data_IF_280340699110
#
_entry.id   IF_280340699110
#
_cell.length_a   1.000
_cell.length_b   1.000
_cell.length_c   1.000
_cell.angle_alpha   90.00
_cell.angle_beta   90.00
_cell.angle_gamma   90.00
#
_symmetry.space_group_name_H-M   'P 1'
#
loop_
_entity.id
_entity.type
_entity.pdbx_description
1 polymer ?
#
# COMPACT_ATOMS: atom_id res chain seq x y z
N UNK A 1 30.96 42.94 22.49
CA UNK A 1 30.60 41.18 22.44
C UNK A 1 29.77 41.09 23.34
N UNK A 2 28.58 40.92 23.78
CA UNK A 2 28.14 40.74 24.82
C UNK A 2 27.32 39.22 24.93
N UNK A 3 28.03 38.58 25.89
CA UNK A 3 27.90 37.40 26.13
C UNK A 3 26.23 37.19 27.01
N UNK A 4 25.09 36.63 26.31
CA UNK A 4 24.00 36.50 26.89
C UNK A 4 24.14 34.88 27.44
N UNK A 5 24.14 34.77 28.80
CA UNK A 5 24.11 33.75 29.55
C UNK A 5 22.36 33.20 29.45
N UNK A 6 22.37 32.37 29.23
CA UNK A 6 21.01 31.40 29.34
C UNK A 6 20.83 30.58 30.18
N UNK A 7 20.11 31.25 31.52
CA UNK A 7 19.95 30.04 32.68
C UNK A 7 18.77 29.01 31.97
N UNK A 8 19.32 27.71 31.72
CA UNK A 8 18.74 26.40 31.93
C UNK A 8 17.91 25.91 32.46
N UNK A 9 16.51 26.07 33.33
CA UNK A 9 16.10 25.55 34.75
C UNK A 9 15.91 24.09 34.00
N UNK A 10 16.46 23.08 35.36
CA UNK A 10 16.12 21.60 34.89
C UNK A 10 15.03 21.07 35.19
N UNK A 11 14.73 20.22 34.52
CA UNK A 11 13.62 19.76 34.18
C UNK A 11 13.06 18.84 35.10
N UNK A 12 11.28 19.15 35.58
CA UNK A 12 10.68 18.74 36.85
C UNK A 12 10.37 17.41 36.57
N UNK A 13 10.40 16.10 37.47
CA UNK A 13 10.86 14.69 37.94
C UNK A 13 9.21 15.04 37.53
N UNK A 14 8.50 14.47 36.49
CA UNK A 14 6.67 13.99 36.31
C UNK A 14 6.93 12.61 37.25
N UNK A 15 6.22 12.26 38.57
CA UNK A 15 5.87 10.89 38.94
C UNK A 15 4.44 10.75 38.36
N UNK A 16 4.58 10.10 36.87
CA UNK A 16 2.96 9.27 37.07
C UNK A 16 2.67 8.36 37.80
N UNK A 17 1.94 8.23 38.87
CA UNK A 17 1.10 7.66 39.53
C UNK A 17 -0.42 6.77 39.01
N UNK A 18 -0.51 5.73 38.10
CA UNK A 18 -2.08 5.84 38.21
C UNK A 18 -2.22 4.01 37.89
N UNK A 19 -2.33 4.08 39.75
CA UNK A 19 -3.03 2.77 39.42
C UNK A 19 -3.96 2.64 39.68
N UNK A 20 -5.32 2.60 38.96
CA UNK A 20 -6.87 2.70 38.25
C UNK A 20 -7.36 0.97 37.91
N UNK A 21 -7.46 0.20 38.76
CA UNK A 21 -8.57 -1.16 39.20
C UNK A 21 -9.56 -0.56 37.98
N UNK A 22 -9.81 -1.46 37.21
CA UNK A 22 -10.93 -1.31 36.54
C UNK A 22 -12.01 -2.72 36.62
N UNK A 23 -12.66 -2.43 37.60
CA UNK A 23 -14.31 -2.66 38.12
C UNK A 23 -14.83 -3.19 36.53
N UNK A 24 -14.62 -4.67 35.96
CA UNK A 24 -16.14 -4.50 35.02
C UNK A 24 -16.82 -5.09 35.46
N UNK A 25 -17.91 -4.02 35.36
CA UNK A 25 -19.23 -4.35 35.65
C UNK A 25 -19.95 -5.14 34.43
N UNK A 26 -20.45 -6.57 34.47
CA UNK A 26 -20.89 -7.13 33.36
C UNK A 26 -22.26 -6.53 33.33
N UNK A 27 -22.56 -6.22 32.11
CA UNK A 27 -24.10 -5.62 31.75
C UNK A 27 -24.69 -7.42 31.15
N UNK A 28 -25.90 -7.14 31.45
CA UNK A 28 -26.51 -8.51 31.13
C UNK A 28 -26.97 -8.47 29.20
N UNK A 29 -26.55 -9.48 28.93
CA UNK A 29 -26.61 -9.54 27.50
C UNK A 29 -27.65 -9.87 27.43
N UNK A 30 -28.95 -8.87 26.98
CA UNK A 30 -30.12 -9.42 26.37
C UNK A 30 -30.24 -10.13 25.70
N UNK A 31 -30.55 -11.42 25.39
CA UNK A 31 -30.58 -12.99 24.47
C UNK A 31 -31.23 -12.09 22.97
N UNK A 32 -30.83 -11.13 22.27
CA UNK A 32 -31.78 -11.02 21.31
C UNK A 32 -32.38 -11.83 20.13
N UNK A 33 -32.29 -13.62 20.80
CA UNK A 33 -33.66 -14.24 20.69
C UNK A 33 -34.84 -14.84 20.42
N UNK A 34 -35.66 -14.17 21.30
CA UNK A 34 -36.78 -14.18 21.49
C UNK A 34 -37.40 -13.13 20.89
N UNK A 35 -37.26 -12.18 19.66
CA UNK A 35 -37.87 -11.21 19.09
C UNK A 35 -37.92 -11.87 17.34
N UNK A 36 -37.27 -13.20 17.26
CA UNK A 36 -37.73 -13.57 16.30
C UNK A 36 -39.13 -14.72 15.90
N UNK A 37 -39.53 -15.41 16.82
CA UNK A 37 -40.51 -16.07 16.78
C UNK A 37 -41.81 -15.64 15.98
N UNK A 38 -42.50 -14.76 16.01
CA UNK A 38 -43.49 -13.94 15.31
C UNK A 38 -43.76 -13.65 13.62
N UNK A 39 -42.93 -14.09 12.94
CA UNK A 39 -43.04 -14.18 11.16
C UNK A 39 -43.42 -15.74 10.79
N UNK A 40 -44.72 -15.43 10.14
CA UNK A 40 -45.64 -16.75 9.92
C UNK A 40 -44.75 -17.08 8.20
N UNK A 41 -44.17 -16.38 7.44
CA UNK A 41 -43.46 -16.40 6.46
C UNK A 41 -41.99 -17.50 6.39
N UNK A 42 -42.59 -19.05 6.22
CA UNK A 42 -41.88 -19.82 5.91
C UNK A 42 -41.88 -19.69 4.62
N UNK A 43 -41.14 -18.81 3.46
CA UNK A 43 -40.73 -19.37 2.66
C UNK A 43 -39.98 -20.39 2.40
N UNK A 44 -40.15 -20.85 1.21
CA UNK A 44 -39.12 -22.35 0.96
C UNK A 44 -37.95 -21.87 1.16
N UNK A 45 -36.92 -21.58 1.68
CA UNK A 45 -35.24 -21.83 1.78
C UNK A 45 -35.31 -23.15 0.97
N UNK A 46 -35.08 -22.64 0.02
CA UNK A 46 -34.71 -24.41 -1.20
C UNK A 46 -32.96 -24.31 -0.22
N UNK A 47 -32.50 -25.22 -0.02
CA UNK A 47 -31.06 -25.01 0.76
C UNK A 47 -30.56 -24.90 -0.47
N UNK A 48 -29.68 -23.25 -0.31
CA UNK A 48 -28.76 -23.42 -0.97
C UNK A 48 -27.67 -24.19 -0.80
N UNK A 49 -27.48 -25.60 -1.52
CA UNK A 49 -26.35 -25.94 -1.67
C UNK A 49 -25.59 -25.62 -1.47
N UNK A 50 -24.44 -25.25 -0.42
CA UNK A 50 -23.41 -24.59 0.22
C UNK A 50 -22.24 -25.29 -1.01
N UNK A 51 -22.39 -25.27 -1.96
CA UNK A 51 -20.59 -25.49 -2.55
C UNK A 51 -19.81 -24.73 -1.87
N UNK A 52 -19.10 -25.48 -1.16
CA UNK A 52 -17.95 -24.83 -1.00
C UNK A 52 -17.01 -24.82 -2.04
N UNK A 53 -17.38 -22.89 -2.32
CA UNK A 53 -16.11 -23.16 -3.35
C UNK A 53 -15.01 -22.91 -2.75
N UNK A 54 -14.31 -23.53 -2.18
CA UNK A 54 -12.98 -23.49 -1.54
C UNK A 54 -12.61 -22.54 -2.57
N UNK A 55 -12.65 -21.74 -2.60
CA UNK A 55 -11.38 -20.77 -3.85
C UNK A 55 -10.50 -20.83 -3.38
N UNK A 56 -9.46 -22.05 -3.54
CA UNK A 56 -8.26 -22.28 -2.89
C UNK A 56 -7.62 -20.70 -3.57
N UNK A 57 -7.36 -19.50 -2.91
CA UNK A 57 -6.44 -18.44 -3.80
C UNK A 57 -5.24 -19.24 -3.19
N UNK A 58 -4.37 -19.01 -4.25
CA UNK A 58 -2.94 -19.02 -3.92
C UNK A 58 -2.11 -18.88 -2.94
N UNK A 59 -1.99 -19.42 -1.68
CA UNK A 59 -1.74 -18.60 -0.52
C UNK A 59 -0.12 -18.53 -1.03
N UNK A 60 0.44 -17.24 -1.59
CA UNK A 60 1.72 -16.72 -1.78
C UNK A 60 2.76 -17.05 0.02
N UNK A 61 3.44 -17.87 -0.37
CA UNK A 61 4.52 -17.72 0.53
C UNK A 61 5.49 -16.85 1.32
N UNK A 62 5.60 -16.21 2.61
CA UNK A 62 6.26 -14.73 2.56
C UNK A 62 7.45 -14.81 2.24
N UNK A 63 8.64 -15.75 1.45
CA UNK A 63 9.42 -15.33 0.27
C UNK A 63 9.02 -14.98 -1.11
N UNK A 64 8.47 -15.25 -1.42
CA UNK A 64 7.13 -14.77 -2.80
C UNK A 64 6.61 -13.42 -2.40
N UNK A 65 6.16 -13.04 -1.34
CA UNK A 65 5.50 -11.57 -1.33
C UNK A 65 6.73 -10.19 -0.86
N UNK A 66 7.94 -11.50 0.08
CA UNK A 66 9.25 -10.00 -0.23
C UNK A 66 9.79 -9.96 -1.59
N UNK A 67 9.51 -10.82 -2.39
CA UNK A 67 10.76 -11.10 -3.77
C UNK A 67 9.54 -9.90 -4.62
N UNK A 68 8.15 -9.82 -4.15
CA UNK A 68 7.50 -9.34 -5.36
C UNK A 68 7.29 -7.70 -4.61
N UNK A 69 7.69 -7.56 -3.20
CA UNK A 69 7.77 -6.21 -2.90
C UNK A 69 8.96 -6.13 -3.54
N UNK A 70 9.59 -6.41 -3.86
CA UNK A 70 11.42 -6.01 -3.90
C UNK A 70 11.13 -5.89 -5.34
N UNK A 71 10.47 -6.43 -6.57
CA UNK A 71 10.91 -6.09 -7.45
C UNK A 71 9.47 -5.21 -7.94
N UNK A 72 8.61 -4.99 -7.18
CA UNK A 72 8.34 -3.94 -7.88
C UNK A 72 9.08 -2.25 -7.04
N UNK A 73 9.66 -2.68 -6.16
CA UNK A 73 10.56 -1.68 -5.68
C UNK A 73 11.75 -1.12 -6.78
N UNK A 74 12.07 -2.34 -7.46
CA UNK A 74 13.17 -1.92 -8.29
C UNK A 74 12.11 -1.61 -9.94
N UNK A 75 11.48 -1.98 -10.24
CA UNK A 75 10.53 -1.22 -11.47
C UNK A 75 11.14 -0.32 -11.37
N UNK A 76 10.34 0.74 -10.29
CA UNK A 76 10.90 1.93 -10.02
C UNK A 76 12.11 2.95 -10.31
N UNK A 77 13.06 2.00 -10.02
CA UNK A 77 14.81 2.55 -10.08
C UNK A 77 14.61 2.26 -11.48
N UNK A 78 14.16 1.28 -12.37
CA UNK A 78 14.69 0.81 -13.78
C UNK A 78 13.76 1.70 -14.49
N UNK A 79 12.27 2.67 -14.31
CA UNK A 79 11.58 3.33 -15.28
C UNK A 79 12.55 4.59 -14.93
N UNK A 80 12.78 5.66 -13.59
CA UNK A 80 13.80 6.20 -13.42
C UNK A 80 15.25 6.05 -14.14
N UNK A 81 16.05 5.42 -14.82
CA UNK A 81 17.05 4.99 -15.58
C UNK A 81 17.06 4.97 -16.50
N UNK A 82 15.69 4.83 -17.25
CA UNK A 82 15.27 4.77 -18.59
C UNK A 82 14.99 6.26 -19.00
N UNK A 83 14.14 7.25 -18.16
CA UNK A 83 13.43 8.09 -18.35
C UNK A 83 14.91 9.20 -18.57
N UNK A 84 15.53 9.01 -17.01
CA UNK A 84 17.11 9.96 -17.40
C UNK A 84 17.77 9.59 -18.52
N UNK A 85 18.35 8.36 -19.44
CA UNK A 85 18.57 7.91 -20.44
C UNK A 85 18.47 8.64 -21.37
N UNK A 86 17.17 9.02 -21.63
CA UNK A 86 16.52 9.23 -22.89
C UNK A 86 16.69 10.60 -22.81
N UNK A 87 16.55 11.25 -21.54
CA UNK A 87 16.87 12.93 -21.87
C UNK A 87 18.32 12.97 -21.86
N UNK A 88 19.12 12.39 -21.28
CA UNK A 88 20.67 12.56 -21.55
C UNK A 88 21.26 11.86 -22.79
N UNK A 89 20.53 11.10 -23.40
CA UNK A 89 20.90 11.07 -24.87
C UNK A 89 20.56 12.25 -25.93
N UNK A 90 19.91 12.95 -25.42
CA UNK A 90 18.87 14.12 -26.44
C UNK A 90 18.63 13.94 -27.46
N UNK A 91 18.38 12.57 -27.45
CA UNK A 91 17.86 12.03 -28.75
C UNK A 91 16.73 12.71 -29.39
N UNK A 92 16.74 14.14 -30.32
CA UNK A 92 15.82 14.54 -30.94
C UNK A 92 14.54 13.09 -31.15
N UNK A 93 13.69 13.56 -30.38
CA UNK A 93 13.22 12.13 -31.36
C UNK A 93 12.42 12.52 -32.38
N UNK A 94 12.26 12.29 -33.57
CA UNK A 94 12.03 13.04 -34.34
C UNK A 94 10.63 12.29 -34.63
N UNK A 95 9.70 12.88 -34.42
CA UNK A 95 8.54 13.28 -35.05
C UNK A 95 7.96 11.93 -34.57
N UNK A 96 7.81 11.64 -33.20
CA UNK A 96 6.72 10.52 -33.02
C UNK A 96 5.80 11.14 -31.48
N UNK A 97 4.22 11.62 -32.04
CA UNK A 97 3.90 12.04 -31.43
C UNK A 97 3.72 11.13 -29.96
N UNK A 98 4.02 10.27 -30.23
CA UNK A 98 3.71 9.28 -28.70
C UNK A 98 4.53 9.29 -27.82
N UNK A 99 5.95 9.97 -28.22
CA UNK A 99 7.10 10.13 -27.07
C UNK A 99 7.72 11.74 -26.59
N UNK A 100 6.96 12.72 -27.38
CA UNK A 100 7.46 14.08 -26.97
C UNK A 100 5.72 14.34 -26.41
N UNK A 101 5.70 14.09 -25.07
CA UNK A 101 4.49 14.63 -23.94
C UNK A 101 4.11 16.10 -24.78
N UNK A 102 2.49 15.90 -25.08
CA UNK A 102 2.60 17.54 -25.14
C UNK A 102 2.28 18.17 -23.94
N UNK A 103 2.63 19.27 -23.58
CA UNK A 103 2.80 19.77 -22.09
C UNK A 103 1.08 19.43 -21.86
N UNK A 104 1.06 18.60 -20.80
CA UNK A 104 -0.26 18.30 -20.61
C UNK A 104 -0.60 19.08 -19.56
N UNK A 105 -2.08 19.99 -20.19
CA UNK A 105 -2.42 20.97 -19.34
C UNK A 105 -3.15 20.73 -18.37
N UNK A 106 -2.08 20.44 -17.20
CA UNK A 106 -2.32 20.53 -15.46
C UNK A 106 -3.35 21.60 -15.04
N UNK A 107 -4.09 21.66 -14.00
CA UNK A 107 -5.08 22.61 -13.34
C UNK A 107 -3.27 22.89 -12.47
N UNK A 108 -3.29 24.22 -12.15
CA UNK A 108 -2.35 23.98 -10.64
C UNK A 108 -2.59 23.56 -9.72
N UNK A 109 -3.87 22.88 -9.02
CA UNK A 109 -4.47 22.19 -8.31
C UNK A 109 -4.17 20.54 -8.48
N UNK A 110 -3.97 19.94 -9.87
CA UNK A 110 -3.94 18.69 -10.17
C UNK A 110 -2.31 18.70 -10.41
N UNK A 111 -1.38 19.51 -10.69
CA UNK A 111 -0.06 19.79 -10.75
C UNK A 111 0.65 19.56 -9.25
N UNK A 112 -0.05 19.85 -7.80
CA UNK A 112 0.14 19.90 -6.60
C UNK A 112 0.13 18.80 -6.16
N UNK A 113 -1.11 18.50 -6.54
CA UNK A 113 -1.65 16.78 -5.66
C UNK A 113 -0.59 15.68 -6.81
N UNK A 114 -0.25 16.12 -7.92
CA UNK A 114 0.55 14.70 -8.73
C UNK A 114 1.70 14.98 -8.05
N UNK A 115 2.15 16.16 -8.12
CA UNK A 115 3.77 16.47 -7.29
C UNK A 115 4.07 15.45 -6.04
N UNK A 116 3.22 15.86 -5.02
CA UNK A 116 2.88 15.37 -3.86
C UNK A 116 2.71 13.62 -3.95
N UNK A 117 2.12 13.18 -4.48
CA UNK A 117 1.85 11.69 -4.86
C UNK A 117 3.02 11.01 -5.27
N UNK A 118 3.65 11.67 -6.55
CA UNK A 118 4.99 11.27 -6.99
C UNK A 118 5.89 11.30 -6.00
N UNK A 119 6.11 12.14 -5.07
CA UNK A 119 6.95 12.62 -3.97
C UNK A 119 6.70 11.33 -2.59
N UNK A 120 5.42 11.11 -2.32
CA UNK A 120 5.39 10.49 -1.50
C UNK A 120 5.83 8.75 -2.21
N UNK A 121 4.84 8.33 -3.24
CA UNK A 121 5.35 7.42 -3.82
C UNK A 121 7.30 6.66 -3.38
N UNK A 122 7.87 7.63 -3.97
CA UNK A 122 9.31 7.90 -3.71
C UNK A 122 9.76 7.68 -2.46
N UNK A 123 9.09 8.36 -1.42
CA UNK A 123 9.40 7.84 0.20
C UNK A 123 9.09 6.53 0.50
N UNK A 124 7.89 6.21 -0.01
CA UNK A 124 7.51 4.66 0.20
C UNK A 124 8.44 3.26 -0.28
N UNK A 125 8.54 3.32 -1.71
CA UNK A 125 9.47 2.71 -1.73
C UNK A 125 10.62 2.38 -1.47
N UNK A 126 11.54 3.41 -0.64
CA UNK A 126 12.59 3.01 0.25
C UNK A 126 12.66 2.21 1.32
N UNK A 127 11.48 2.39 2.45
CA UNK A 127 11.29 1.57 3.57
C UNK A 127 10.77 0.31 2.93
N UNK A 128 10.07 0.02 1.45
CA UNK A 128 9.98 -1.48 1.05
C UNK A 128 10.94 -2.04 0.81
N UNK A 129 11.70 -1.50 -0.19
CA UNK A 129 13.21 -2.30 -0.37
C UNK A 129 13.77 -2.96 0.39
N UNK A 130 14.02 -1.83 1.43
CA UNK A 130 14.90 -2.21 2.52
C UNK A 130 14.59 -3.33 3.07
N UNK A 131 12.70 -2.72 3.63
CA UNK A 131 12.48 -3.97 4.41
C UNK A 131 12.37 -5.21 3.66
N UNK A 132 11.88 -5.42 2.53
CA UNK A 132 12.01 -6.42 1.47
C UNK A 132 13.32 -7.31 1.40
N UNK A 133 14.37 -6.29 1.29
CA UNK A 133 15.64 -7.29 1.27
C UNK A 133 16.12 -7.91 2.14
N UNK A 134 15.90 -7.13 3.51
CA UNK A 134 16.61 -7.78 4.88
C UNK A 134 15.70 -8.73 5.19
N UNK A 135 14.69 -8.54 4.63
CA UNK A 135 13.75 -10.19 5.39
C UNK A 135 14.09 -11.43 4.24
N UNK A 136 14.18 -11.06 2.54
CA UNK A 136 14.97 -12.20 1.64
C UNK A 136 16.55 -12.65 2.48
N UNK A 137 17.30 -11.46 3.10
CA UNK A 137 18.43 -11.81 3.69
C UNK A 137 18.26 -13.08 5.21
N UNK A 138 17.70 -12.55 5.97
CA UNK A 138 17.19 -13.07 7.62
C UNK A 138 17.32 -15.28 7.01
N UNK A 139 17.66 -15.64 7.85
CA UNK A 139 17.16 -16.63 8.02
C UNK A 139 15.91 -17.63 8.14
N UNK A 140 15.73 -18.62 7.88
CA UNK A 140 14.08 -19.42 7.65
C UNK A 140 13.98 -19.55 9.37
N UNK A 141 15.16 -19.98 10.57
CA UNK A 141 14.71 -19.80 11.72
C UNK A 141 14.21 -18.43 12.38
N UNK A 142 14.20 -17.46 11.74
CA UNK A 142 14.05 -16.15 11.84
C UNK A 142 12.33 -16.00 11.17
N UNK A 143 11.50 -16.51 11.33
CA UNK A 143 10.20 -16.87 10.47
C UNK A 143 9.30 -15.92 10.92
N UNK A 144 9.17 -15.63 12.20
CA UNK A 144 8.32 -14.15 12.58
C UNK A 144 9.12 -12.57 12.19
N UNK A 145 10.01 -12.21 12.44
CA UNK A 145 11.35 -11.51 11.79
C UNK A 145 10.98 -11.01 10.46
N UNK A 146 10.51 -11.95 9.67
CA UNK A 146 10.69 -12.32 8.08
C UNK A 146 9.04 -12.19 7.80
N UNK A 147 8.07 -12.55 8.47
CA UNK A 147 6.76 -12.43 8.43
C UNK A 147 6.34 -10.90 8.71
N UNK A 148 7.17 -10.15 9.75
CA UNK A 148 6.80 -8.80 10.21
C UNK A 148 7.87 -8.22 8.83
N UNK A 149 8.58 -8.22 8.37
CA UNK A 149 9.23 -7.62 7.47
C UNK A 149 8.23 -7.73 6.06
N UNK A 150 8.02 -8.72 5.40
CA UNK A 150 6.97 -9.23 4.39
C UNK A 150 6.08 -8.17 4.63
N UNK A 151 5.56 -7.88 5.67
CA UNK A 151 4.49 -7.28 6.16
C UNK A 151 4.05 -5.48 6.15
N UNK A 152 5.32 -5.24 6.82
CA UNK A 152 5.85 -3.74 6.59
C UNK A 152 6.10 -3.16 5.31
N UNK A 153 7.36 -4.32 4.11
CA UNK A 153 7.17 -3.97 2.90
C UNK A 153 6.15 -3.84 2.00
N UNK A 154 5.65 -5.26 2.08
CA UNK A 154 3.84 -5.16 1.36
C UNK A 154 2.80 -3.91 1.81
N UNK A 155 2.69 -3.39 2.80
CA UNK A 155 2.31 -2.19 3.58
C UNK A 155 2.60 -1.48 2.34
N UNK A 156 4.09 -0.74 3.09
CA UNK A 156 4.98 -0.17 2.05
C UNK A 156 4.49 0.17 0.76
N UNK A 157 4.50 -1.01 -0.15
CA UNK A 157 4.24 -0.83 -1.35
C UNK A 157 2.76 -0.76 -2.06
N UNK A 158 1.93 -1.14 -0.99
CA UNK A 158 0.72 -1.18 -1.08
C UNK A 158 0.09 0.47 -1.09
N UNK A 159 0.61 1.12 -0.40
CA UNK A 159 0.71 3.03 0.11
C UNK A 159 1.34 3.62 -1.04
N UNK A 160 2.55 3.14 -2.15
CA UNK A 160 3.36 3.87 -2.82
C UNK A 160 2.64 3.86 -4.37
N UNK A 161 2.03 2.03 -4.18
CA UNK A 161 1.44 1.99 -5.80
C UNK A 161 -0.26 2.47 -5.58
N UNK A 162 -0.47 3.07 -4.50
CA UNK A 162 -2.04 3.77 -4.11
C UNK A 162 -1.65 5.06 -4.26
N UNK A 163 -0.71 5.93 -4.00
CA UNK A 163 -0.14 7.35 -4.61
C UNK A 163 0.59 7.45 -6.12
N UNK A 164 1.11 6.22 -6.54
CA UNK A 164 1.58 5.86 -8.12
C UNK A 164 -0.08 5.85 -8.67
N UNK A 165 -0.91 5.32 -8.36
CA UNK A 165 -2.11 4.94 -9.04
C UNK A 165 -3.14 6.16 -9.16
N UNK A 166 -2.99 6.67 -7.85
CA UNK A 166 -3.83 8.26 -7.84
C UNK A 166 -3.31 9.61 -8.69
N UNK A 167 -1.53 9.40 -8.93
CA UNK A 167 -1.52 10.23 -10.01
C UNK A 167 -1.56 9.81 -11.35
N UNK A 168 -1.67 8.60 -11.66
CA UNK A 168 -1.85 8.05 -13.08
C UNK A 168 -3.71 8.10 -13.27
N UNK A 169 -4.46 7.74 -12.31
CA UNK A 169 -5.96 8.64 -12.54
C UNK A 169 -5.94 10.00 -12.93
N UNK A 170 -5.10 10.91 -12.53
CA UNK A 170 -5.09 12.60 -12.19
C UNK A 170 -4.86 12.77 -14.33
N UNK A 171 -3.60 12.07 -14.30
CA UNK A 171 -2.72 12.42 -15.72
C UNK A 171 -3.87 11.81 -16.71
N UNK A 172 -4.79 10.24 -16.77
CA UNK A 172 -6.03 10.01 -17.23
C UNK A 172 -7.14 11.15 -17.65
N UNK A 173 -7.68 11.79 -16.43
CA UNK A 173 -8.15 12.74 -16.42
C UNK A 173 -8.13 13.61 -16.94
N UNK A 174 -7.19 14.26 -17.28
CA UNK A 174 -6.15 15.37 -17.79
C UNK A 174 -6.26 15.33 -19.34
N UNK A 175 -5.98 14.00 -19.72
CA UNK A 175 -6.00 13.91 -21.03
C UNK A 175 -6.58 12.11 -21.36
N UNK A 176 -7.99 11.91 -21.56
CA UNK A 176 -8.63 10.52 -21.50
C UNK A 176 -8.30 10.15 -23.00
N UNK A 177 -8.14 11.43 -23.76
CA UNK A 177 -7.97 10.82 -25.68
C UNK A 177 -6.50 9.87 -25.40
N UNK A 178 -5.39 9.98 -24.88
CA UNK A 178 -4.30 9.12 -24.82
C UNK A 178 -4.59 7.55 -24.30
N UNK A 179 -5.29 7.23 -25.19
CA UNK A 179 -5.55 5.50 -24.88
C UNK A 179 -4.48 4.43 -24.48
N UNK A 180 -3.37 5.30 -24.99
CA UNK A 180 -2.33 4.03 -24.89
C UNK A 180 -1.36 4.17 -23.43
N UNK A 181 -1.50 5.60 -22.71
CA UNK A 181 -1.43 5.52 -21.82
C UNK A 181 -2.12 5.12 -20.93
N UNK A 182 -3.40 5.61 -21.12
CA UNK A 182 -5.11 4.73 -19.98
C UNK A 182 -3.95 2.91 -20.18
N UNK A 183 -4.27 2.21 -21.08
CA UNK A 183 -4.08 0.97 -21.24
C UNK A 183 -2.67 0.23 -20.05
N UNK A 184 -1.71 1.28 -20.40
CA UNK A 184 -0.33 0.78 -20.20
C UNK A 184 -0.06 1.00 -18.74
N UNK A 185 -0.35 2.73 -18.62
CA UNK A 185 -0.26 2.69 -16.73
C UNK A 185 -1.44 2.46 -15.74
N UNK A 186 -2.54 2.68 -16.30
CA UNK A 186 -3.48 2.48 -15.51
C UNK A 186 -3.40 0.48 -15.36
N UNK A 187 -3.43 -0.27 -16.47
CA UNK A 187 -3.11 -1.96 -16.27
C UNK A 187 -2.14 -1.72 -15.30
N UNK A 188 -0.97 -1.48 -15.50
CA UNK A 188 0.24 -1.32 -14.48
C UNK A 188 -0.02 -0.79 -13.06
N UNK A 189 -0.76 0.08 -12.90
CA UNK A 189 -1.91 0.46 -11.33
C UNK A 189 -2.33 -0.78 -11.29
N UNK A 190 -3.24 -1.37 -11.72
CA UNK A 190 -4.25 -2.58 -11.11
C UNK A 190 -3.27 -3.76 -11.43
N UNK A 191 -2.46 -4.15 -11.71
CA UNK A 191 -1.83 -5.64 -11.80
C UNK A 191 -0.89 -4.99 -10.00
N UNK A 192 -0.19 -3.95 -10.04
CA UNK A 192 0.74 -3.30 -9.02
C UNK A 192 -0.73 -3.50 -7.69
N UNK A 193 -1.68 -3.08 -7.47
CA UNK A 193 -2.83 -2.37 -6.35
C UNK A 193 -3.27 -4.42 -6.27
N UNK A 194 -3.30 -5.09 -7.18
CA UNK A 194 -3.82 -6.23 -7.30
C UNK A 194 -2.93 -7.44 -6.48
N UNK A 195 -1.32 -7.25 -7.23
CA UNK A 195 -0.49 -8.15 -6.18
C UNK A 195 -0.16 -7.72 -4.59
N UNK A 196 -0.49 -6.21 -4.26
CA UNK A 196 -0.32 -6.20 -3.21
C UNK A 196 -1.42 -6.84 -2.25
N UNK A 197 -2.36 -6.65 -2.60
CA UNK A 197 -3.79 -6.79 -1.97
C UNK A 197 -4.03 -8.86 -1.60
N UNK A 198 -3.29 -9.49 -2.82
CA UNK A 198 -2.78 -10.46 -2.72
C UNK A 198 -1.73 -11.53 -1.91
N UNK A 199 -1.26 -10.15 -1.93
CA UNK A 199 0.13 -10.28 -1.31
C UNK A 199 -0.18 -10.28 0.58
N UNK A 200 -1.26 -9.27 0.91
CA UNK A 200 -1.34 -8.90 2.08
C UNK A 200 -2.50 -9.67 2.59
N UNK A 201 -3.39 -10.60 1.95
CA UNK A 201 -4.25 -11.73 2.02
C UNK A 201 -3.59 -12.80 2.39
N UNK A 202 -2.32 -12.96 1.48
CA UNK A 202 -1.23 -14.30 1.67
C UNK A 202 -0.85 -14.11 2.71
N UNK A 203 -0.26 -13.65 3.55
CA UNK A 203 0.26 -12.90 4.85
C UNK A 203 -0.47 -13.28 5.94
N UNK A 204 -1.97 -12.80 5.69
CA UNK A 204 -2.77 -12.47 7.13
C UNK A 204 -3.29 -14.22 6.91
N UNK A 205 -3.35 -14.83 5.97
CA UNK A 205 -3.86 -15.66 6.04
C UNK A 205 -2.70 -17.26 6.29
N UNK A 206 -1.80 -17.12 5.32
CA UNK A 206 -0.94 -17.89 5.46
C UNK A 206 0.00 -18.04 6.81
N UNK A 207 -0.08 -17.07 7.83
CA UNK A 207 0.79 -17.05 8.73
C UNK A 207 2.30 -17.04 8.70
N UNK A 208 2.95 -17.27 9.67
CA UNK A 208 4.10 -16.77 9.60
C UNK A 208 5.11 -17.43 8.40
N UNK A 209 5.09 -18.91 8.11
CA UNK A 209 5.66 -19.47 6.62
C UNK A 209 4.57 -20.03 5.75
#
# INVERSE_FOLDING_TARGET
MDEIIIDVRAPLVVRSSMDKKKKKASLPMLMVEEVFKWVPFQLPVTSFKKNKFRFQMPLLKVQAVLAWALITAFSLAVTWCFLSAIEFANVPIPCSPILQPQPLDLTPAQEVEVVSFWEGYQWFTVPQAATATVGLLLPRHRAGSRWTLAFVAIVSAAVAHYMQSRSVLVFIAADPEDISFIIMAGGCAVLFVGGDLLSILSLLIGGTE
#
